data_IF_973746903099
#
_entry.id   IF_973746903099
#
_cell.length_a   1.000
_cell.length_b   1.000
_cell.length_c   1.000
_cell.angle_alpha   90.00
_cell.angle_beta   90.00
_cell.angle_gamma   90.00
#
_symmetry.space_group_name_H-M   'P 1'
#
loop_
_entity.id
_entity.type
_entity.pdbx_description
1 polymer ?
#
# COMPACT_ATOMS: atom_id res chain seq x y z
N UNK A 1 -26.46 -2.59 6.47
CA UNK A 1 -25.08 -3.46 6.46
C UNK A 1 -24.41 -3.98 7.54
N UNK A 2 -24.22 -4.85 7.76
CA UNK A 2 -23.33 -5.27 9.34
C UNK A 2 -22.03 -4.58 8.91
N UNK A 3 -21.55 -3.89 10.17
CA UNK A 3 -19.87 -3.30 10.09
C UNK A 3 -18.91 -4.46 9.73
N UNK A 4 -18.92 -6.22 10.06
CA UNK A 4 -18.08 -6.64 9.50
C UNK A 4 -18.32 -6.92 8.17
N UNK A 5 -19.07 -6.81 7.20
CA UNK A 5 -18.96 -7.13 6.04
C UNK A 5 -18.38 -5.59 5.44
N UNK A 6 -18.77 -4.93 5.68
CA UNK A 6 -18.20 -3.06 5.10
C UNK A 6 -16.90 -3.68 5.09
N UNK A 7 -16.46 -3.85 6.37
CA UNK A 7 -14.92 -3.92 6.66
C UNK A 7 -13.83 -4.91 6.12
N UNK A 8 -14.65 -6.26 5.34
CA UNK A 8 -14.69 -7.13 4.35
C UNK A 8 -14.27 -6.50 3.25
N UNK A 9 -15.18 -5.69 2.59
CA UNK A 9 -15.43 -5.31 1.62
C UNK A 9 -14.60 -4.05 0.82
N UNK A 10 -14.02 -3.19 2.33
CA UNK A 10 -12.99 -2.21 2.38
C UNK A 10 -11.68 -2.65 2.29
N UNK A 11 -11.33 -3.57 2.97
CA UNK A 11 -9.84 -4.44 3.21
C UNK A 11 -9.77 -5.18 1.90
N UNK A 12 -10.75 -5.69 1.24
CA UNK A 12 -10.36 -6.27 0.20
C UNK A 12 -9.22 -5.56 -1.26
N UNK A 13 -10.06 -4.65 -1.81
CA UNK A 13 -9.47 -3.85 -2.28
C UNK A 13 -8.00 -3.14 -2.07
N UNK A 14 -8.00 -2.32 -0.46
CA UNK A 14 -7.31 -2.19 -0.48
C UNK A 14 -5.79 -2.91 0.32
N UNK A 15 -5.93 -4.55 -0.15
CA UNK A 15 -5.13 -5.39 -0.37
C UNK A 15 -4.47 -6.05 -1.21
N UNK A 16 -5.91 -5.41 -2.41
CA UNK A 16 -5.18 -6.25 -3.88
C UNK A 16 -4.41 -5.18 -4.47
N UNK A 17 -4.73 -3.89 -4.04
CA UNK A 17 -3.99 -2.36 -4.47
C UNK A 17 -2.26 -2.64 -3.96
N UNK A 18 -1.79 -2.85 -2.89
CA UNK A 18 -0.73 -3.55 -2.28
C UNK A 18 -0.24 -4.50 -3.06
N UNK A 19 -0.80 -5.52 -3.30
CA UNK A 19 -0.27 -6.70 -4.12
C UNK A 19 -0.16 -5.86 -5.39
N UNK A 20 -0.50 -5.11 -6.48
CA UNK A 20 0.33 -4.78 -7.21
C UNK A 20 1.19 -3.60 -7.25
N UNK A 21 1.42 -3.14 -5.69
CA UNK A 21 2.53 -2.46 -5.73
C UNK A 21 3.70 -3.13 -5.51
N UNK A 22 3.60 -4.37 -4.86
CA UNK A 22 4.41 -5.08 -4.29
C UNK A 22 5.33 -5.77 -5.58
N UNK A 23 4.29 -6.65 -6.35
CA UNK A 23 4.83 -7.15 -7.83
C UNK A 23 5.45 -6.12 -8.54
N UNK A 24 5.53 -4.83 -8.80
CA UNK A 24 6.30 -4.12 -9.50
C UNK A 24 7.64 -3.86 -9.00
N UNK A 25 7.72 -3.76 -7.22
CA UNK A 25 8.83 -3.56 -6.52
C UNK A 25 9.75 -4.63 -7.12
N UNK A 26 9.25 -5.82 -6.97
CA UNK A 26 10.01 -7.35 -6.99
C UNK A 26 10.28 -7.68 -8.79
N UNK A 27 9.70 -7.05 -9.30
CA UNK A 27 9.47 -7.34 -10.89
C UNK A 27 10.67 -6.16 -11.29
N UNK A 28 10.94 -4.99 -11.21
CA UNK A 28 11.80 -3.87 -11.75
C UNK A 28 12.74 -4.33 -12.57
N UNK A 29 13.81 -5.14 -12.59
CA UNK A 29 14.68 -5.35 -12.77
C UNK A 29 14.25 -6.49 -14.23
N UNK A 30 13.46 -6.77 -14.00
CA UNK A 30 13.01 -7.43 -15.52
C UNK A 30 11.91 -6.56 -16.21
N UNK A 31 11.65 -5.69 -15.94
CA UNK A 31 10.92 -4.54 -16.57
C UNK A 31 12.17 -3.64 -16.87
N UNK A 32 13.30 -3.27 -16.16
CA UNK A 32 14.63 -3.18 -16.59
C UNK A 32 15.07 -2.69 -17.97
N UNK A 33 14.87 -4.30 -18.38
CA UNK A 33 15.26 -4.99 -19.25
C UNK A 33 14.01 -4.96 -20.53
N UNK A 34 12.94 -5.18 -20.07
CA UNK A 34 11.86 -5.18 -21.40
C UNK A 34 11.59 -3.82 -21.62
N UNK A 35 11.18 -2.59 -20.62
CA UNK A 35 10.98 -1.44 -21.24
C UNK A 35 11.91 -0.66 -21.79
N UNK A 36 13.37 -0.88 -21.56
CA UNK A 36 14.16 0.32 -21.59
C UNK A 36 15.13 -0.07 -22.51
N UNK A 37 15.93 0.87 -23.46
CA UNK A 37 17.22 0.35 -24.46
C UNK A 37 18.36 -0.47 -23.64
N UNK A 38 18.32 -1.40 -24.94
CA UNK A 38 19.68 -2.49 -24.80
C UNK A 38 20.72 -1.41 -24.32
N UNK A 39 21.90 -1.59 -23.51
CA UNK A 39 23.22 -1.03 -23.14
C UNK A 39 23.31 -0.78 -21.59
N UNK A 40 22.82 0.31 -21.36
CA UNK A 40 23.42 0.40 -19.55
C UNK A 40 22.28 0.04 -19.01
N UNK A 41 22.70 -0.90 -17.90
CA UNK A 41 21.31 -1.90 -17.17
C UNK A 41 21.20 -0.84 -16.29
N UNK A 42 22.00 0.34 -15.62
CA UNK A 42 21.95 0.65 -14.21
C UNK A 42 20.89 2.03 -15.05
N UNK A 43 20.63 2.66 -16.15
CA UNK A 43 20.09 3.57 -16.90
C UNK A 43 18.27 3.01 -17.06
N UNK A 44 18.59 1.53 -17.07
CA UNK A 44 17.20 0.96 -16.89
C UNK A 44 16.62 0.63 -15.85
N UNK A 45 17.35 0.24 -14.89
CA UNK A 45 17.06 0.24 -13.59
C UNK A 45 16.65 1.90 -13.01
N UNK A 46 17.04 2.75 -13.01
CA UNK A 46 17.00 3.76 -12.90
C UNK A 46 15.29 4.05 -13.49
N UNK A 47 15.51 4.07 -14.55
CA UNK A 47 14.28 4.77 -15.71
C UNK A 47 13.26 3.96 -14.95
N UNK A 48 13.31 2.50 -14.45
CA UNK A 48 12.22 1.64 -13.81
C UNK A 48 11.75 2.41 -12.20
N UNK A 49 12.70 2.95 -11.25
CA UNK A 49 12.65 3.37 -10.32
C UNK A 49 12.06 4.74 -10.26
N UNK A 50 12.72 5.67 -11.41
CA UNK A 50 11.96 7.13 -11.75
C UNK A 50 10.51 6.85 -11.98
N UNK A 51 9.78 5.66 -12.57
CA UNK A 51 8.51 5.45 -13.03
C UNK A 51 8.34 4.95 -12.07
N UNK A 52 8.34 4.47 -11.39
CA UNK A 52 7.93 4.01 -9.72
C UNK A 52 7.74 5.34 -8.54
N UNK A 53 8.49 6.05 -8.59
CA UNK A 53 8.61 7.43 -7.88
C UNK A 53 7.50 8.51 -8.62
N UNK A 54 7.40 8.68 -9.88
CA UNK A 54 6.54 9.00 -10.36
C UNK A 54 4.80 9.01 -9.98
N UNK A 55 4.93 7.31 -10.17
CA UNK A 55 3.54 6.50 -9.56
C UNK A 55 3.31 7.23 -8.26
N UNK A 56 4.32 7.80 -7.48
CA UNK A 56 4.13 7.89 -6.03
C UNK A 56 3.67 9.50 -5.82
N UNK A 57 4.64 10.04 -6.71
CA UNK A 57 4.41 11.45 -6.60
C UNK A 57 3.22 12.49 -7.08
N UNK A 58 2.34 11.36 -7.84
CA UNK A 58 0.93 11.59 -8.40
C UNK A 58 -0.28 11.56 -7.04
N UNK A 59 0.25 10.32 -5.92
CA UNK A 59 -0.89 10.35 -4.97
C UNK A 59 -1.24 11.32 -4.20
N UNK A 60 -0.57 12.43 -4.19
CA UNK A 60 -1.10 13.44 -3.81
C UNK A 60 -2.32 13.72 -4.82
N UNK A 61 -2.01 13.92 -5.38
CA UNK A 61 -3.16 14.72 -6.74
C UNK A 61 -4.70 13.69 -6.85
N UNK A 62 -4.27 12.60 -7.22
CA UNK A 62 -5.16 11.51 -7.01
C UNK A 62 -6.10 11.60 -6.19
N UNK A 63 -5.71 11.66 -4.74
CA UNK A 63 -6.40 12.15 -3.37
C UNK A 63 -7.17 13.00 -3.48
N UNK A 64 -6.72 14.87 -4.01
CA UNK A 64 -7.14 15.41 -4.18
C UNK A 64 -8.67 14.93 -5.00
N UNK A 65 -8.23 14.64 -6.25
CA UNK A 65 -9.13 14.47 -7.53
C UNK A 65 -10.60 13.71 -7.33
N UNK A 66 -10.65 12.83 -6.35
CA UNK A 66 -11.52 11.53 -5.99
C UNK A 66 -11.64 12.47 -4.38
N UNK A 67 -10.95 12.42 -3.46
CA UNK A 67 -11.82 13.38 -2.76
C UNK A 67 -12.78 14.12 -2.87
N UNK A 68 -12.61 15.30 -3.51
CA UNK A 68 -13.37 15.89 -4.45
C UNK A 68 -14.94 15.47 -5.43
N UNK A 69 -14.27 14.17 -6.21
CA UNK A 69 -15.37 13.22 -6.79
C UNK A 69 -16.54 12.35 -5.16
N UNK A 70 -15.41 12.47 -4.70
CA UNK A 70 -16.52 11.55 -3.59
C UNK A 70 -17.16 12.30 -2.63
N UNK A 71 -16.83 13.68 -2.65
CA UNK A 71 -17.83 15.02 -2.16
C UNK A 71 -18.69 15.28 -2.70
N UNK A 72 -18.94 15.59 -4.15
CA UNK A 72 -19.98 15.78 -5.82
C UNK A 72 -20.67 14.48 -5.89
N UNK A 73 -20.46 13.18 -5.85
CA UNK A 73 -20.77 12.45 -6.47
C UNK A 73 -20.81 10.89 -5.88
N UNK A 74 -20.57 11.13 -4.87
CA UNK A 74 -20.85 10.36 -3.56
C UNK A 74 -19.54 9.43 -3.24
N UNK A 75 -19.33 8.61 -2.29
CA UNK A 75 -18.33 8.27 -1.94
C UNK A 75 -18.04 6.36 -2.71
N UNK A 76 -19.04 5.99 -2.62
CA UNK A 76 -19.61 4.87 -3.04
C UNK A 76 -19.15 4.53 -4.49
N UNK A 77 -19.31 5.71 -5.62
CA UNK A 77 -19.10 5.27 -7.08
C UNK A 77 -17.71 5.87 -7.47
N UNK A 78 -17.43 6.77 -6.46
CA UNK A 78 -15.75 7.74 -6.66
C UNK A 78 -15.11 6.31 -6.58
N UNK A 79 -15.16 5.46 -5.22
CA UNK A 79 -14.63 4.39 -5.01
C UNK A 79 -14.62 3.01 -5.64
N UNK A 80 -15.55 3.49 -6.20
CA UNK A 80 -15.76 2.06 -7.80
C UNK A 80 -15.04 2.25 -8.91
N UNK A 81 -15.05 3.18 -9.12
CA UNK A 81 -14.15 4.50 -10.06
C UNK A 81 -13.11 4.15 -9.97
N UNK A 82 -11.93 4.70 -8.99
CA UNK A 82 -10.40 4.16 -8.65
C UNK A 82 -10.52 3.06 -9.05
N UNK A 83 -11.07 1.92 -8.29
CA UNK A 83 -10.96 0.49 -8.38
C UNK A 83 -10.58 -0.16 -9.86
N UNK A 84 -11.81 0.66 -10.57
CA UNK A 84 -11.60 0.24 -12.29
C UNK A 84 -10.22 0.79 -12.74
N UNK A 85 -9.81 1.83 -12.68
CA UNK A 85 -8.75 2.43 -13.16
C UNK A 85 -7.69 2.40 -12.60
N UNK A 86 -7.26 1.87 -11.60
CA UNK A 86 -6.42 0.40 -11.05
C UNK A 86 -5.90 -0.55 -11.93
N UNK A 87 -7.17 -1.60 -11.70
CA UNK A 87 -7.54 -2.47 -12.99
C UNK A 87 -7.15 -3.02 -13.99
N UNK A 88 -7.67 -1.65 -14.70
CA UNK A 88 -7.48 -1.50 -15.89
C UNK A 88 -5.84 -1.07 -16.59
N UNK A 89 -5.36 -0.15 -15.76
CA UNK A 89 -3.48 0.22 -15.45
C UNK A 89 -2.85 -1.34 -15.00
N UNK A 90 -3.34 -1.70 -14.28
CA UNK A 90 -2.80 -2.87 -14.08
C UNK A 90 -2.36 -4.22 -15.52
N UNK A 91 -4.35 -4.16 -15.13
CA UNK A 91 -3.73 -5.12 -16.62
C UNK A 91 -2.71 -5.39 -17.89
N UNK A 92 -3.30 -3.83 -18.20
CA UNK A 92 -2.93 -3.23 -19.22
C UNK A 92 -1.32 -2.82 -19.80
N UNK A 93 -0.71 -2.93 -18.35
CA UNK A 93 0.85 -3.08 -18.25
C UNK A 93 1.19 -4.35 -17.98
N UNK A 94 0.67 -5.18 -18.02
CA UNK A 94 1.28 -6.91 -18.11
C UNK A 94 0.78 -6.95 -19.19
N UNK A 95 -0.06 -6.60 -20.19
CA UNK A 95 -0.12 -6.77 -21.72
C UNK A 95 0.22 -5.57 -22.96
N UNK A 96 0.95 -5.29 -22.36
CA UNK A 96 1.97 -3.60 -23.02
C UNK A 96 3.28 -4.39 -23.60
N UNK A 97 3.39 -4.42 -25.10
CA UNK A 97 4.87 -4.74 -25.99
C UNK A 97 5.81 -4.04 -25.11
N UNK A 98 6.81 -5.19 -25.73
CA UNK A 98 8.21 -4.30 -25.22
C UNK A 98 8.90 -3.47 -26.13
N UNK A 99 9.80 -2.67 -25.46
CA UNK A 99 10.62 -1.90 -26.20
C UNK A 99 11.44 -2.65 -27.27
N UNK A 100 11.59 -3.53 -27.78
CA UNK A 100 12.04 -4.39 -28.86
C UNK A 100 11.02 -4.62 -29.95
N UNK A 101 9.60 -4.12 -29.47
CA UNK A 101 8.19 -3.98 -30.71
C UNK A 101 7.75 -2.85 -30.77
N UNK A 102 8.10 -1.75 -29.89
CA UNK A 102 7.22 -0.28 -29.68
C UNK A 102 8.22 0.85 -29.72
N UNK A 103 9.72 0.43 -29.23
CA UNK A 103 10.64 1.39 -29.06
C UNK A 103 10.34 2.06 -27.85
N UNK A 104 10.35 3.35 -27.93
CA UNK A 104 10.58 4.44 -26.62
C UNK A 104 9.48 4.75 -26.32
N UNK A 105 8.40 4.24 -27.23
CA UNK A 105 6.52 4.93 -26.92
C UNK A 105 6.62 3.63 -25.88
N UNK A 106 7.18 2.04 -25.50
CA UNK A 106 7.00 1.54 -24.63
C UNK A 106 7.29 1.72 -23.08
N UNK A 107 8.09 2.27 -22.53
CA UNK A 107 8.46 3.10 -21.01
C UNK A 107 7.74 4.40 -21.39
N UNK A 108 6.78 5.10 -22.42
CA UNK A 108 5.91 6.36 -22.08
C UNK A 108 5.08 5.75 -21.50
N UNK A 109 3.94 4.68 -22.43
CA UNK A 109 2.86 4.34 -22.27
C UNK A 109 2.84 3.43 -20.66
N UNK A 110 4.03 2.89 -20.52
CA UNK A 110 4.36 2.14 -19.01
C UNK A 110 3.95 3.26 -17.98
N UNK A 111 5.22 4.20 -18.31
CA UNK A 111 4.47 4.85 -17.88
C UNK A 111 3.38 6.11 -17.21
N UNK A 112 2.77 6.06 -18.28
CA UNK A 112 1.30 6.71 -18.11
C UNK A 112 0.34 5.86 -17.47
N UNK A 113 0.47 4.65 -17.82
CA UNK A 113 -0.76 3.55 -17.08
C UNK A 113 -0.04 3.55 -15.48
N UNK A 114 1.06 3.93 -15.05
CA UNK A 114 1.82 4.03 -14.16
C UNK A 114 1.03 5.70 -13.37
N UNK A 115 0.94 6.59 -13.82
CA UNK A 115 0.72 7.88 -13.86
C UNK A 115 -0.79 7.44 -12.97
N UNK A 116 -1.43 7.09 -14.37
CA UNK A 116 -3.04 6.33 -14.18
C UNK A 116 -3.40 5.84 -12.26
N UNK A 117 -2.49 4.38 -12.34
CA UNK A 117 -2.71 4.07 -11.31
C UNK A 117 -2.57 4.42 -10.22
N UNK A 118 -1.30 5.25 -9.88
CA UNK A 118 -1.34 6.45 -9.01
C UNK A 118 -2.05 7.41 -8.79
N UNK A 119 -2.44 7.52 -9.34
CA UNK A 119 -4.26 8.66 -9.12
C UNK A 119 -5.01 7.76 -8.46
N UNK A 120 -5.59 6.88 -8.82
CA UNK A 120 -6.17 6.01 -8.38
C UNK A 120 -5.85 5.37 -7.21
N UNK A 121 -4.30 4.90 -6.86
CA UNK A 121 -4.24 4.85 -5.54
C UNK A 121 -4.16 5.48 -4.47
N UNK A 122 -3.83 6.76 -4.64
CA UNK A 122 -4.03 7.92 -4.09
C UNK A 122 -5.56 8.46 -3.48
N UNK A 123 -6.43 7.79 -3.39
CA UNK A 123 -7.72 7.52 -3.72
C UNK A 123 -8.29 6.25 -2.45
N UNK A 124 -7.75 5.25 -2.48
CA UNK A 124 -8.20 4.16 -2.56
C UNK A 124 -8.04 3.99 -0.74
N UNK A 125 -7.04 3.98 -0.01
CA UNK A 125 -6.17 3.88 1.24
C UNK A 125 -7.29 5.06 2.02
N UNK A 126 -7.14 6.63 1.39
CA UNK A 126 -8.05 7.20 2.58
C UNK A 126 -9.53 7.22 1.84
N UNK A 127 -9.76 7.03 0.95
CA UNK A 127 -11.51 6.62 0.59
C UNK A 127 -12.17 5.46 1.45
N UNK A 128 -11.17 4.26 1.53
CA UNK A 128 -11.45 3.22 2.26
C UNK A 128 -11.20 3.58 3.90
N UNK A 129 -10.61 4.48 4.34
CA UNK A 129 -10.74 4.83 5.56
C UNK A 129 -11.99 5.90 5.61
N UNK A 130 -12.30 6.56 5.33
CA UNK A 130 -13.22 7.33 5.17
C UNK A 130 -14.67 6.46 5.29
N UNK A 131 -14.81 5.78 4.16
CA UNK A 131 -15.99 4.61 3.93
C UNK A 131 -15.93 3.80 5.31
N UNK A 132 -14.90 3.36 5.32
CA UNK A 132 -15.09 2.66 6.46
C UNK A 132 -15.69 3.48 8.26
N UNK A 133 -14.87 4.43 8.53
CA UNK A 133 -15.23 4.84 9.47
C UNK A 133 -16.36 5.78 9.68
N UNK A 134 -16.95 6.13 8.55
CA UNK A 134 -17.99 7.00 8.46
C UNK A 134 -19.50 5.38 8.76
N UNK A 135 -19.34 4.15 8.72
CA UNK A 135 -19.83 3.51 8.46
C UNK A 135 -20.06 2.67 10.16
N UNK A 136 -19.20 2.73 10.81
CA UNK A 136 -18.61 2.04 12.04
C UNK A 136 -18.35 2.97 13.25
N UNK A 137 -19.05 2.59 14.01
CA UNK A 137 -19.23 3.42 15.29
C UNK A 137 -17.90 3.54 15.95
N UNK A 138 -17.82 4.87 16.76
CA UNK A 138 -16.07 5.40 17.62
C UNK A 138 -15.57 4.33 18.41
N UNK A 139 -16.34 3.21 19.41
CA UNK A 139 -16.33 2.21 20.25
C UNK A 139 -15.41 1.12 19.78
N UNK A 140 -15.52 0.67 18.33
CA UNK A 140 -14.59 -0.45 17.23
C UNK A 140 -13.50 0.37 16.45
N UNK A 141 -13.73 1.75 16.09
CA UNK A 141 -13.29 1.68 14.88
C UNK A 141 -11.82 1.18 14.80
N UNK A 142 -10.52 1.35 15.75
CA UNK A 142 -10.14 0.71 15.73
C UNK A 142 -9.53 -0.41 15.18
N UNK A 143 -9.62 -1.51 15.82
CA UNK A 143 -10.07 -2.91 15.59
C UNK A 143 -10.71 -2.76 13.48
N UNK A 144 -11.80 -2.47 13.29
CA UNK A 144 -12.13 -2.32 11.80
C UNK A 144 -11.10 -1.46 11.13
N UNK A 145 -11.03 -0.70 11.35
CA UNK A 145 -9.30 -0.06 10.64
C UNK A 145 -8.07 -1.08 10.64
N UNK A 146 -8.09 -1.57 11.63
CA UNK A 146 -6.46 -2.38 11.06
C UNK A 146 -7.31 -3.45 10.77
N UNK A 147 -8.21 -3.93 10.83
CA UNK A 147 -8.59 -5.11 9.49
C UNK A 147 -8.07 -4.96 7.55
N UNK A 148 -8.15 -3.23 8.18
CA UNK A 148 -8.21 -2.58 6.90
C UNK A 148 -6.72 -2.44 6.29
N UNK A 149 -6.08 -2.44 7.33
CA UNK A 149 -4.18 -2.41 7.27
C UNK A 149 -3.66 -3.75 7.07
N UNK A 150 -4.71 -4.43 7.67
CA UNK A 150 -4.01 -6.16 8.18
C UNK A 150 -3.89 -6.66 6.57
N UNK A 151 -5.08 -6.27 5.83
CA UNK A 151 -4.95 -6.82 4.42
C UNK A 151 -4.07 -5.99 3.22
N UNK A 152 -3.80 -4.75 3.55
CA UNK A 152 -2.81 -4.20 3.18
C UNK A 152 -1.16 -5.19 2.78
N UNK A 153 -1.23 -5.91 3.75
CA UNK A 153 0.34 -6.47 4.30
C UNK A 153 -0.37 -7.95 4.09
N UNK A 154 -1.48 -8.32 3.96
CA UNK A 154 -1.87 -9.81 3.13
C UNK A 154 -1.63 -9.08 1.66
N UNK A 155 -1.72 -8.34 1.12
CA UNK A 155 -1.97 -8.32 -0.43
C UNK A 155 -0.55 -8.20 -1.08
N UNK A 156 0.74 -7.89 -0.27
CA UNK A 156 2.01 -7.56 0.09
C UNK A 156 2.28 -9.14 0.25
N UNK A 157 1.69 -10.08 0.65
CA UNK A 157 2.40 -11.26 0.82
C UNK A 157 2.18 -12.24 0.27
N UNK A 158 0.77 -12.03 -0.42
CA UNK A 158 0.33 -12.59 -2.01
C UNK A 158 1.00 -12.15 -3.26
N UNK A 159 1.37 -10.92 -3.51
CA UNK A 159 1.77 -10.31 -4.34
C UNK A 159 3.17 -10.82 -4.75
N UNK A 160 3.74 -11.24 -3.59
CA UNK A 160 5.27 -11.84 -3.07
C UNK A 160 5.64 -13.46 -3.16
N UNK A 161 4.28 -14.26 -2.81
CA UNK A 161 3.87 -16.07 -2.94
C UNK A 161 4.04 -15.94 -4.40
N UNK A 162 2.86 -15.14 -5.16
CA UNK A 162 2.76 -15.53 -6.37
C UNK A 162 3.98 -15.30 -7.46
N UNK A 163 4.81 -14.35 -7.19
CA UNK A 163 6.02 -14.03 -7.96
C UNK A 163 6.98 -14.98 -7.67
N UNK A 164 7.10 -15.21 -5.94
CA UNK A 164 7.91 -16.71 -5.75
C UNK A 164 7.89 -17.91 -6.69
N UNK A 165 6.49 -18.11 -6.46
CA UNK A 165 5.72 -19.06 -7.50
C UNK A 165 6.36 -19.10 -8.65
N UNK A 166 5.80 -18.13 -9.61
CA UNK A 166 5.97 -18.00 -10.85
C UNK A 166 7.76 -17.98 -11.52
N UNK A 167 8.42 -17.49 -10.17
CA UNK A 167 9.91 -17.52 -10.33
C UNK A 167 10.68 -18.81 -10.24
N UNK A 168 9.92 -19.77 -9.25
CA UNK A 168 10.80 -20.64 -9.45
C UNK A 168 10.31 -21.74 -10.07
N UNK A 169 8.77 -21.72 -10.68
CA UNK A 169 8.27 -22.80 -11.77
C UNK A 169 9.16 -22.46 -13.01
N UNK A 170 9.65 -21.05 -13.42
CA UNK A 170 10.22 -20.96 -14.89
C UNK A 170 11.79 -20.48 -14.79
N UNK A 171 12.55 -20.70 -16.21
CA UNK A 171 14.02 -20.67 -16.54
C UNK A 171 14.12 -19.60 -16.39
N UNK A 172 15.37 -18.71 -15.63
CA UNK A 172 15.61 -17.18 -15.51
C UNK A 172 14.69 -16.54 -17.23
N UNK A 173 15.34 -17.45 -17.94
CA UNK A 173 14.96 -17.00 -19.61
C UNK A 173 13.81 -16.67 -19.69
N UNK A 174 13.08 -17.50 -18.99
CA UNK A 174 11.38 -17.62 -19.34
C UNK A 174 10.66 -16.60 -18.60
N UNK A 175 11.50 -16.39 -17.43
CA UNK A 175 11.10 -15.39 -16.55
C UNK A 175 11.14 -13.72 -16.99
N UNK A 176 12.28 -13.64 -18.04
CA UNK A 176 12.86 -11.96 -18.52
C UNK A 176 12.00 -12.07 -19.90
N UNK A 177 11.58 -12.89 -20.65
CA UNK A 177 10.98 -13.15 -21.63
C UNK A 177 9.73 -13.01 -21.48
N UNK A 178 8.63 -13.68 -20.80
CA UNK A 178 7.42 -13.58 -20.57
C UNK A 178 6.44 -13.74 -19.05
N UNK A 179 7.49 -14.58 -18.32
CA UNK A 179 6.71 -14.93 -17.05
C UNK A 179 6.80 -13.68 -15.95
N UNK A 180 7.43 -12.20 -16.25
CA UNK A 180 6.93 -11.41 -15.32
C UNK A 180 5.66 -10.65 -15.52
N UNK A 181 4.77 -11.23 -16.97
CA UNK A 181 3.93 -10.58 -17.11
C UNK A 181 2.49 -11.59 -16.17
N UNK A 182 2.57 -12.40 -15.75
CA UNK A 182 2.23 -13.36 -14.95
C UNK A 182 1.13 -12.74 -13.59
N UNK A 183 2.13 -11.63 -13.18
CA UNK A 183 2.01 -11.53 -11.90
C UNK A 183 0.96 -10.78 -12.23
N UNK A 184 1.16 -9.67 -12.74
CA UNK A 184 0.78 -8.29 -13.75
C UNK A 184 -0.69 -8.71 -13.81
N UNK A 185 -1.09 -9.84 -14.91
CA UNK A 185 -2.55 -10.26 -15.24
C UNK A 185 -3.11 -10.70 -13.96
N UNK A 186 -2.70 -11.57 -13.23
CA UNK A 186 -3.16 -11.88 -11.68
C UNK A 186 -3.72 -10.88 -11.40
N UNK A 187 -2.99 -9.58 -11.02
CA UNK A 187 -3.30 -8.06 -10.48
C UNK A 187 -4.71 -7.57 -11.16
N UNK A 188 -4.61 -7.86 -12.30
CA UNK A 188 -5.75 -7.12 -13.10
C UNK A 188 -7.15 -7.64 -12.37
N UNK A 189 -6.93 -9.49 -12.86
CA UNK A 189 -8.13 -10.46 -12.46
C UNK A 189 -8.26 -9.89 -11.39
N UNK A 190 -7.58 -10.16 -10.10
CA UNK A 190 -7.70 -10.14 -8.68
C UNK A 190 -8.79 -8.49 -8.48
N UNK A 191 -7.97 -6.98 -9.20
CA UNK A 191 -8.86 -6.02 -9.18
C UNK A 191 -10.12 -6.13 -9.85
N UNK A 192 -10.30 -7.06 -11.04
CA UNK A 192 -11.65 -6.78 -10.92
C UNK A 192 -12.77 -7.72 -10.50
N UNK A 193 -11.90 -8.89 -9.78
CA UNK A 193 -12.76 -9.40 -8.54
C UNK A 193 -13.22 -8.81 -7.95
N UNK A 194 -12.13 -7.73 -7.00
CA UNK A 194 -12.31 -6.88 -5.95
C UNK A 194 -13.03 -5.76 -5.95
N UNK A 195 -13.64 -5.27 -7.87
CA UNK A 195 -14.70 -4.46 -7.83
C UNK A 195 -16.20 -5.04 -7.66
N UNK A 196 -16.62 -6.44 -8.44
CA UNK A 196 -17.48 -7.01 -8.07
C UNK A 196 -18.11 -7.29 -6.70
N UNK A 197 -16.71 -7.47 -5.80
CA UNK A 197 -17.06 -7.70 -4.66
C UNK A 197 -17.66 -6.43 -3.68
N UNK A 198 -17.03 -5.08 -4.03
CA UNK A 198 -17.14 -4.13 -3.63
C UNK A 198 -18.50 -3.44 -4.06
N UNK A 199 -19.04 -3.35 -5.24
CA UNK A 199 -19.99 -3.28 -5.85
C UNK A 199 -21.47 -3.40 -5.10
N UNK A 200 -21.10 -4.26 -4.18
CA UNK A 200 -22.34 -4.79 -2.60
C UNK A 200 -22.04 -3.63 -1.66
N UNK A 201 -21.41 -2.83 -1.43
CA UNK A 201 -21.26 -2.15 -0.65
C UNK A 201 -22.34 -0.96 -0.95
N UNK A 202 -22.93 -0.38 0.20
CA UNK A 202 -23.68 0.80 0.36
C UNK A 202 -23.14 2.27 0.64
N UNK A 203 -23.69 2.80 0.25
CA UNK A 203 -23.52 4.72 0.32
C UNK A 203 -23.34 4.98 1.92
N UNK A 204 -22.29 5.98 1.82
CA UNK A 204 -22.60 6.02 3.16
C UNK A 204 -23.24 6.93 4.01
N UNK A 205 -23.44 6.72 5.07
CA UNK A 205 -24.79 7.48 5.86
C UNK A 205 -24.64 9.00 6.07
N UNK A 206 -23.51 9.86 6.42
CA UNK A 206 -22.92 10.62 6.02
C UNK A 206 -23.17 11.59 4.75
N UNK A 207 -23.03 10.71 3.60
CA UNK A 207 -23.65 11.91 2.14
C UNK A 207 -24.52 11.57 2.02
N UNK A 208 -25.52 10.37 2.21
CA UNK A 208 -27.30 10.23 2.41
C UNK A 208 -27.43 11.19 2.97
N UNK A 209 -27.44 12.05 4.21
CA UNK A 209 -28.07 12.70 4.90
C UNK A 209 -27.38 14.32 4.61
N UNK A 210 -25.75 14.45 3.37
CA UNK A 210 -25.52 15.65 3.25
C UNK A 210 -25.61 16.17 2.14
N UNK A 211 -26.31 15.40 0.95
CA UNK A 211 -26.20 15.82 -0.09
C UNK A 211 -26.56 17.44 -0.95
N UNK A 212 -26.65 18.20 -0.49
CA UNK A 212 -27.11 19.21 -0.35
C UNK A 212 -26.11 20.49 -0.29
N UNK A 213 -24.92 20.12 0.08
CA UNK A 213 -24.02 21.25 0.53
C UNK A 213 -22.33 21.11 0.08
N UNK A 214 -22.57 22.10 -1.15
CA UNK A 214 -21.58 22.48 -2.10
C UNK A 214 -20.82 23.58 -1.73
N UNK A 215 -20.30 24.12 -0.17
CA UNK A 215 -19.12 24.72 -0.14
C UNK A 215 -17.81 24.76 0.06
N UNK A 216 -16.88 25.35 -0.48
CA UNK A 216 -15.61 25.05 -0.90
C UNK A 216 -14.85 24.93 0.04
N UNK A 217 -15.03 23.01 0.58
CA UNK A 217 -14.94 22.51 1.43
C UNK A 217 -13.13 22.14 1.61
N UNK A 218 -11.87 22.64 0.21
CA UNK A 218 -10.82 22.57 0.82
C UNK A 218 -10.51 23.79 1.12
N UNK A 219 -11.18 25.12 0.52
CA UNK A 219 -10.59 26.38 0.96
C UNK A 219 -11.44 26.59 3.05
N UNK A 220 -12.35 25.68 3.12
CA UNK A 220 -12.69 25.75 4.63
C UNK A 220 -11.51 25.36 5.24
N UNK A 221 -11.49 23.94 4.87
CA UNK A 221 -10.19 22.76 5.42
C UNK A 221 -9.08 23.75 5.78
N UNK A 222 -7.97 24.25 4.95
CA UNK A 222 -7.21 24.80 5.11
C UNK A 222 -7.15 26.07 5.88
N UNK A 223 -8.56 26.68 5.64
CA UNK A 223 -9.09 28.10 6.33
C UNK A 223 -8.92 27.61 7.80
N UNK A 224 -9.68 26.90 8.43
CA UNK A 224 -10.29 26.41 9.43
C UNK A 224 -9.64 25.36 10.11
N UNK A 225 -8.94 24.45 9.67
CA UNK A 225 -7.94 22.95 9.84
C UNK A 225 -6.88 22.95 9.83
N UNK A 226 -5.99 23.70 9.81
CA UNK A 226 -4.82 24.10 9.17
C UNK A 226 -3.48 23.06 9.87
N UNK A 227 -4.07 23.38 11.49
CA UNK A 227 -3.50 22.47 12.36
C UNK A 227 -3.78 20.99 12.58
N UNK A 228 -5.05 21.28 11.76
CA UNK A 228 -5.17 19.13 11.73
C UNK A 228 -4.63 18.96 10.84
N UNK A 229 -4.46 19.26 9.60
CA UNK A 229 -4.04 19.14 8.23
C UNK A 229 -2.38 19.03 8.94
N UNK A 230 -1.69 19.61 9.24
CA UNK A 230 -0.41 19.63 10.09
C UNK A 230 -0.24 18.46 10.54
N UNK A 231 -0.53 17.85 11.66
CA UNK A 231 -1.05 17.20 12.42
C UNK A 231 -1.04 15.58 11.28
N UNK A 232 -1.96 15.71 10.30
CA UNK A 232 -2.32 14.70 9.30
C UNK A 232 -0.95 14.66 9.24
N UNK A 233 0.00 15.24 8.38
CA UNK A 233 0.94 15.49 7.61
C UNK A 233 2.04 14.99 8.47
N UNK A 234 2.03 15.38 10.00
CA UNK A 234 3.10 14.58 10.52
C UNK A 234 2.86 12.99 10.93
N UNK A 235 1.64 12.89 11.25
CA UNK A 235 1.58 10.90 11.25
C UNK A 235 1.58 10.27 9.87
N UNK A 236 1.72 10.88 9.14
CA UNK A 236 2.00 10.36 7.48
C UNK A 236 3.49 10.49 7.48
N UNK A 237 4.16 11.24 8.36
CA UNK A 237 5.36 11.02 8.13
C UNK A 237 6.09 9.31 8.49
N UNK A 238 5.45 8.90 9.44
CA UNK A 238 5.51 7.88 9.78
C UNK A 238 5.60 6.42 8.54
N UNK A 239 4.95 6.11 7.89
CA UNK A 239 4.38 5.22 6.86
C UNK A 239 5.29 5.61 5.84
N UNK A 240 5.83 7.18 5.65
CA UNK A 240 6.66 7.35 4.53
C UNK A 240 7.75 7.08 4.83
N UNK A 241 8.58 6.88 5.83
CA UNK A 241 9.55 6.62 6.55
C UNK A 241 9.70 4.99 6.48
N UNK A 242 9.20 4.20 6.67
CA UNK A 242 8.57 3.43 6.64
C UNK A 242 8.92 2.13 5.28
N UNK A 243 7.88 3.03 4.84
CA UNK A 243 8.22 2.15 3.22
C UNK A 243 9.81 2.46 2.16
N UNK A 244 9.95 3.53 2.84
CA UNK A 244 11.71 3.51 2.29
C UNK A 244 12.66 2.47 2.54
N UNK A 245 12.56 2.51 4.19
CA UNK A 245 13.09 1.22 4.97
C UNK A 245 12.96 0.00 4.37
N UNK A 246 11.66 -0.31 3.59
CA UNK A 246 10.99 -1.61 3.38
C UNK A 246 12.11 -1.72 2.06
N UNK A 247 11.85 -0.88 1.21
CA UNK A 247 12.19 -0.54 0.19
C UNK A 247 14.10 -1.29 0.25
N UNK A 248 14.62 -0.34 0.73
CA UNK A 248 16.19 -0.48 0.73
C UNK A 248 16.43 -1.97 1.83
N UNK A 249 16.00 -2.36 2.74
CA UNK A 249 16.13 -3.26 3.41
C UNK A 249 16.45 -4.83 3.10
N UNK A 250 16.00 -5.13 1.78
CA UNK A 250 16.39 -6.43 1.05
C UNK A 250 18.43 -6.17 0.52
N UNK A 251 18.26 -5.01 -0.20
CA UNK A 251 19.89 -4.46 -0.43
C UNK A 251 20.46 -4.82 0.37
N UNK A 252 20.01 -3.88 1.71
CA UNK A 252 21.30 -3.85 3.01
C UNK A 252 21.72 -4.97 3.39
N UNK A 253 20.77 -5.79 3.39
CA UNK A 253 20.71 -7.17 4.22
C UNK A 253 22.20 -8.16 3.14
N UNK A 254 21.68 -8.01 2.10
CA UNK A 254 22.49 -8.55 0.97
C UNK A 254 23.57 -8.65 0.63
N UNK A 255 23.71 -7.24 0.99
CA UNK A 255 25.28 -6.86 0.36
C UNK A 255 26.34 -6.22 1.16
N UNK A 256 25.61 -5.84 2.71
CA UNK A 256 26.19 -5.81 4.18
C UNK A 256 26.43 -6.98 4.90
N UNK A 257 25.36 -7.44 4.85
CA UNK A 257 25.58 -8.77 5.85
C UNK A 257 25.47 -9.85 5.30
N UNK A 258 25.68 -10.02 3.75
CA UNK A 258 25.58 -11.46 2.62
C UNK A 258 24.60 -12.32 2.82
N UNK A 259 23.41 -12.38 3.54
CA UNK A 259 22.75 -13.13 3.57
C UNK A 259 21.89 -13.22 2.21
N UNK A 260 21.63 -14.26 1.92
CA UNK A 260 21.35 -15.31 0.54
C UNK A 260 19.83 -14.05 0.39
N UNK A 261 19.55 -14.49 -1.27
CA UNK A 261 18.43 -13.74 -1.34
C UNK A 261 16.96 -14.27 -1.16
N UNK A 262 17.69 -15.13 -1.42
CA UNK A 262 16.66 -16.55 -0.85
C UNK A 262 15.43 -16.22 0.54
N UNK A 263 16.66 -16.73 1.32
CA UNK A 263 16.24 -16.43 3.00
C UNK A 263 15.38 -14.73 3.31
N UNK A 264 16.43 -13.88 2.98
CA UNK A 264 15.50 -12.76 3.08
C UNK A 264 13.73 -12.28 2.11
N UNK A 265 13.79 -13.17 1.32
CA UNK A 265 12.49 -13.38 0.88
C UNK A 265 11.87 -13.86 1.56
N UNK A 266 11.96 -15.10 1.64
CA UNK A 266 11.35 -15.96 2.64
C UNK A 266 11.07 -15.21 4.14
N UNK A 267 11.83 -14.51 4.54
CA UNK A 267 11.45 -13.78 6.43
C UNK A 267 10.77 -12.72 5.93
N UNK A 268 11.56 -12.26 5.26
CA UNK A 268 10.23 -10.85 4.92
C UNK A 268 8.82 -11.14 4.33
N UNK A 269 8.52 -12.16 4.19
CA UNK A 269 7.23 -12.45 3.33
C UNK A 269 6.44 -13.63 4.51
N UNK A 270 7.34 -14.24 6.28
CA UNK A 270 6.81 -14.05 6.93
C UNK A 270 6.40 -12.83 7.80
N UNK A 271 7.36 -11.95 7.85
CA UNK A 271 7.25 -10.73 8.42
C UNK A 271 6.20 -10.34 8.15
N UNK A 272 5.70 -9.91 6.92
CA UNK A 272 4.27 -9.39 6.60
C UNK A 272 2.96 -10.51 6.95
N UNK A 273 3.43 -11.22 6.74
CA UNK A 273 2.01 -12.14 7.62
C UNK A 273 1.98 -12.28 9.28
N UNK A 274 3.47 -11.92 9.75
CA UNK A 274 2.97 -12.00 10.99
C UNK A 274 2.72 -10.08 11.74
N UNK A 275 2.85 -9.59 11.09
CA UNK A 275 2.46 -8.39 11.35
C UNK A 275 1.09 -8.06 10.59
N UNK A 276 0.56 -8.68 9.50
CA UNK A 276 -0.66 -8.76 9.74
C UNK A 276 -1.83 -9.37 10.11
N UNK A 277 -1.44 -10.21 11.38
CA UNK A 277 -1.75 -10.78 12.01
C UNK A 277 -1.90 -10.11 13.47
N UNK A 278 -1.04 -9.23 13.71
CA UNK A 278 -0.95 -9.23 15.04
C UNK A 278 -1.50 -7.36 14.73
N UNK A 279 -1.49 -6.90 13.24
CA UNK A 279 -2.23 -5.63 13.27
C UNK A 279 -3.91 -5.31 13.83
N UNK A 280 -4.50 -6.25 13.54
CA UNK A 280 -5.97 -6.45 14.34
C UNK A 280 -6.04 -5.90 15.70
N UNK A 281 -5.11 -7.45 16.08
CA UNK A 281 -4.59 -7.26 18.23
C UNK A 281 -4.87 -5.75 18.52
N UNK A 282 -3.75 -5.02 17.68
CA UNK A 282 -2.78 -3.97 18.07
C UNK A 282 -3.93 -2.58 17.94
N UNK A 283 -5.07 -3.07 17.02
CA UNK A 283 -6.08 -2.21 16.06
C UNK A 283 -7.47 -2.42 17.86
N UNK A 284 -7.76 -3.58 17.88
CA UNK A 284 -8.52 -3.72 19.20
C UNK A 284 -7.79 -2.68 20.34
N UNK A 285 -6.92 -3.11 20.81
CA UNK A 285 -5.86 -2.84 21.92
C UNK A 285 -6.21 -1.19 21.65
N UNK A 286 -5.94 -0.50 20.67
CA UNK A 286 -6.12 0.63 20.04
C UNK A 286 -7.20 1.05 20.65
N UNK A 287 -8.56 0.49 20.49
CA UNK A 287 -10.08 0.80 20.98
C UNK A 287 -10.10 1.16 22.50
N UNK A 288 -8.89 0.40 23.01
CA UNK A 288 -8.97 0.45 24.44
C UNK A 288 -7.67 1.02 25.26
N UNK A 289 -6.94 1.49 24.80
CA UNK A 289 -6.07 2.37 25.34
C UNK A 289 -5.41 3.20 24.62
N UNK A 290 -5.08 4.13 24.71
CA UNK A 290 -4.57 5.79 24.10
C UNK A 290 -3.79 5.37 22.59
N UNK A 291 -4.47 6.23 21.79
CA UNK A 291 -3.72 5.66 20.55
C UNK A 291 -2.39 6.61 20.16
N UNK A 292 -2.40 7.65 20.92
CA UNK A 292 -1.01 8.19 21.11
C UNK A 292 -0.06 7.18 21.72
N UNK A 293 -0.06 6.28 22.52
CA UNK A 293 0.34 6.33 23.71
C UNK A 293 1.00 4.64 22.97
N UNK A 294 -0.10 4.05 21.81
CA UNK A 294 0.35 3.17 21.46
C UNK A 294 0.81 3.71 20.22
N UNK A 295 1.02 4.71 19.48
CA UNK A 295 2.27 4.90 18.61
C UNK A 295 3.72 5.46 19.40
N UNK A 296 3.48 6.04 20.38
CA UNK A 296 4.30 7.01 21.38
C UNK A 296 5.64 5.72 21.72
N UNK A 297 5.32 4.59 22.13
CA UNK A 297 6.09 3.56 22.78
C UNK A 297 6.49 3.32 22.15
N UNK A 298 6.04 2.66 21.02
CA UNK A 298 6.90 1.91 19.62
C UNK A 298 7.97 2.41 19.01
N UNK A 299 7.56 3.81 19.19
CA UNK A 299 8.42 4.69 18.01
C UNK A 299 9.82 4.82 19.38
N UNK A 300 9.71 5.01 19.96
CA UNK A 300 11.07 5.27 21.50
C UNK A 300 10.86 3.91 21.33
N UNK A 301 10.62 2.46 21.29
CA UNK A 301 11.35 0.94 21.52
C UNK A 301 12.38 1.01 20.38
N UNK A 302 11.69 1.36 19.16
CA UNK A 302 12.52 1.79 17.61
C UNK A 302 14.16 2.38 18.42
N UNK A 303 13.65 3.88 18.90
CA UNK A 303 14.92 4.66 19.10
C UNK A 303 15.98 3.79 20.11
N UNK A 304 15.32 3.45 21.30
CA UNK A 304 16.17 2.72 22.59
C UNK A 304 16.76 1.61 22.02
N UNK A 305 16.20 0.44 20.83
CA UNK A 305 16.45 -0.80 21.49
C UNK A 305 16.72 -1.15 19.80
N UNK A 306 16.94 -0.17 18.58
CA UNK A 306 17.18 -0.11 17.36
C UNK A 306 18.29 -0.69 17.08
N UNK A 307 19.69 0.18 17.78
CA UNK A 307 20.55 -1.02 17.76
C UNK A 307 21.29 -1.94 18.22
N UNK A 308 20.51 -2.41 19.34
CA UNK A 308 20.18 -4.16 19.71
C UNK A 308 19.63 -4.90 18.73
N UNK A 309 18.59 -4.56 17.97
CA UNK A 309 17.69 -5.10 17.08
C UNK A 309 19.09 -5.60 15.90
N UNK A 310 19.54 -4.08 15.36
CA UNK A 310 20.63 -4.67 14.38
C UNK A 310 21.56 -5.27 14.26
N UNK A 311 22.18 -5.60 16.20
CA UNK A 311 23.18 -6.34 16.49
C UNK A 311 23.17 -8.14 16.29
N UNK A 312 21.47 -8.29 16.47
CA UNK A 312 21.09 -9.48 16.18
C UNK A 312 21.85 -9.90 14.73
N UNK A 313 21.69 -9.25 13.78
CA UNK A 313 22.39 -9.56 12.55
C UNK A 313 23.81 -9.96 12.17
N UNK A 314 24.46 -9.35 13.16
CA UNK A 314 25.90 -9.68 13.36
C UNK A 314 26.17 -11.16 13.33
N UNK A 315 24.73 -11.82 13.73
CA UNK A 315 25.24 -13.71 13.93
C UNK A 315 25.28 -14.27 12.40
N UNK A 316 24.98 -13.49 11.60
CA UNK A 316 25.07 -14.29 9.99
C UNK A 316 24.51 -15.48 9.72
N UNK A 317 23.47 -15.90 10.66
CA UNK A 317 22.38 -16.72 10.54
C UNK A 317 21.34 -16.78 10.21
N UNK A 318 20.35 -18.01 9.80
CA UNK A 318 18.90 -17.54 9.57
C UNK A 318 18.19 -17.02 9.89
N UNK A 319 18.22 -18.13 11.51
CA UNK A 319 17.07 -17.60 12.97
C UNK A 319 17.60 -16.16 13.16
N UNK A 320 18.56 -15.70 13.25
CA UNK A 320 18.65 -14.30 13.54
C UNK A 320 18.20 -13.26 12.68
N UNK A 321 18.76 -13.64 11.27
CA UNK A 321 17.52 -12.78 10.32
C UNK A 321 15.97 -13.05 10.28
N UNK A 322 15.29 -13.61 10.61
CA UNK A 322 13.62 -14.53 11.35
C UNK A 322 13.62 -13.53 12.18
N UNK A 323 15.03 -13.59 13.68
CA UNK A 323 14.11 -13.12 15.06
C UNK A 323 13.74 -11.48 14.42
N UNK A 324 14.90 -11.09 14.20
CA UNK A 324 15.30 -9.67 13.40
C UNK A 324 14.02 -9.09 12.84
N UNK A 325 13.50 -10.12 11.92
CA UNK A 325 12.40 -9.46 11.11
C UNK A 325 11.14 -9.32 11.92
N UNK A 326 11.26 -10.49 12.96
CA UNK A 326 9.61 -10.58 13.71
C UNK A 326 9.41 -9.59 14.56
N UNK A 327 10.97 -9.28 15.22
CA UNK A 327 11.04 -8.17 16.14
C UNK A 327 10.14 -6.68 15.39
N UNK A 328 10.97 -6.68 14.43
CA UNK A 328 11.33 -5.65 13.47
C UNK A 328 9.41 -5.43 13.12
N UNK A 329 8.72 -6.26 12.18
CA UNK A 329 7.11 -6.16 12.44
C UNK A 329 6.77 -6.26 12.83
N UNK A 330 6.70 -6.66 14.61
CA UNK A 330 6.12 -6.53 15.67
C UNK A 330 5.68 -5.25 16.23
N UNK A 331 6.88 -4.20 16.06
CA UNK A 331 6.99 -2.60 16.61
C UNK A 331 6.25 -2.09 15.25
N UNK A 332 6.34 -2.03 13.76
CA UNK A 332 5.60 -2.20 13.34
C UNK A 332 4.25 -1.92 13.07
N UNK A 333 3.58 -3.35 13.71
CA UNK A 333 2.45 -3.91 13.94
C UNK A 333 1.39 -2.65 14.42
N UNK A 334 2.09 -2.54 15.69
CA UNK A 334 1.82 -1.60 16.85
C UNK A 334 1.31 -0.28 16.20
N UNK A 335 2.32 -0.13 15.27
CA UNK A 335 2.50 1.48 15.49
C UNK A 335 1.73 1.47 14.08
N UNK A 336 1.25 0.25 13.10
CA UNK A 336 0.58 0.58 11.73
C UNK A 336 -1.07 0.80 12.29
N UNK A 337 -1.49 -0.12 13.19
CA UNK A 337 -2.68 -0.26 13.93
C UNK A 337 -3.20 1.24 14.20
N UNK A 338 -2.50 2.08 15.24
CA UNK A 338 -2.64 3.08 15.95
C UNK A 338 -2.52 4.53 14.67
N UNK A 339 -1.84 4.85 14.01
CA UNK A 339 -1.43 5.87 12.80
C UNK A 339 -2.85 6.02 11.89
N UNK A 340 -3.21 5.14 12.06
CA UNK A 340 -4.09 4.89 11.05
C UNK A 340 -5.62 5.28 11.35
N UNK A 341 -6.22 5.00 12.32
CA UNK A 341 -7.10 5.58 12.69
C UNK A 341 -7.02 6.92 13.77
N UNK A 342 -5.97 7.38 14.19
CA UNK A 342 -5.98 8.65 14.13
C UNK A 342 -5.63 9.52 13.25
N UNK A 343 -5.83 9.56 12.15
CA UNK A 343 -5.78 10.08 10.79
C UNK A 343 -7.48 10.22 10.66
N UNK A 344 -8.24 9.24 10.65
CA UNK A 344 -9.35 9.21 10.67
C UNK A 344 -10.07 10.57 11.55
N UNK A 345 -9.59 10.29 12.99
CA UNK A 345 -10.25 11.17 14.08
C UNK A 345 -9.70 12.26 14.37
N UNK A 346 -8.61 12.27 13.39
CA UNK A 346 -8.31 14.23 13.19
C UNK A 346 -8.97 14.69 12.70
N UNK A 347 -9.87 14.63 11.44
CA UNK A 347 -10.46 15.33 11.14
C UNK A 347 -12.28 15.24 11.59
N UNK A 348 -12.77 16.35 11.61
CA UNK A 348 -14.07 16.27 11.72
C UNK A 348 -14.78 15.50 10.74
N UNK A 349 -15.73 14.73 10.64
CA UNK A 349 -16.85 14.05 9.53
C UNK A 349 -16.98 15.10 8.19
N UNK A 350 -17.19 16.08 8.66
CA UNK A 350 -17.44 17.53 7.77
C UNK A 350 -16.62 17.79 6.79
N UNK A 351 -15.42 17.91 7.23
CA UNK A 351 -13.69 17.74 6.17
C UNK A 351 -13.43 16.66 6.31
N UNK A 352 -13.69 15.73 6.20
CA UNK A 352 -12.68 14.54 6.42
C UNK A 352 -12.74 13.77 4.50
#
# INVERSE_FOLDING_TARGET
MKPQKITLLTSVGSGLEYYDFVIYALLASYMAKQFFPEGNYYAGIMGTFCIFAVGYFIRPIGGVIFGLFGDCFGRKKTFLASMLLMAFSTAFMGLLPTYKSIGLSAPIIFALFRVLQGISFGAELPGSLTFLTEHVGNAKRGLHCSFMIASVGLGVTVGSFITYIVSKSLTTQQMFNWGWRIPFLIGGVLAIAGYFIRKQAVETPYFIKNQKKNDFILRELFRKNFWQVMNGIGIIIFPACFIVFVLAMPVYLHQIFNYSMSDIYFVITVGYLWSSLLIPLFGWLSDKVDRKKLLFFPAISIVLFGYFLFKILAFKNFYALLIFILLYQLIIAAMSASYFVMLAEGFPTRVR
#
